data_IF_667000782532
#
_entry.id   IF_667000782532
#
_cell.length_a   1.000
_cell.length_b   1.000
_cell.length_c   1.000
_cell.angle_alpha   90.00
_cell.angle_beta   90.00
_cell.angle_gamma   90.00
#
_symmetry.space_group_name_H-M   'P 1'
#
loop_
_entity.id
_entity.type
_entity.pdbx_description
1 polymer ?
#
# COMPACT_ATOMS: atom_id res chain seq x y z
N UNK A 1 6.22 53.85 -30.08
CA UNK A 1 5.49 52.94 -29.10
C UNK A 1 5.22 53.31 -28.08
N UNK A 2 3.68 53.65 -27.37
CA UNK A 2 3.97 54.42 -25.92
C UNK A 2 4.26 53.99 -24.72
N UNK A 3 5.00 54.58 -23.81
CA UNK A 3 4.97 54.34 -22.88
C UNK A 3 4.36 53.32 -21.95
N UNK A 4 2.97 53.56 -22.05
CA UNK A 4 1.73 52.93 -21.07
C UNK A 4 1.37 51.66 -21.52
N UNK A 5 2.37 51.32 -22.70
CA UNK A 5 1.62 50.17 -23.54
C UNK A 5 2.97 48.74 -22.72
N UNK A 6 4.03 49.13 -22.89
CA UNK A 6 5.01 48.62 -22.04
C UNK A 6 4.96 48.63 -20.71
N UNK A 7 4.50 49.00 -19.71
CA UNK A 7 3.82 49.30 -18.54
C UNK A 7 2.93 47.95 -18.11
N UNK A 8 1.43 47.40 -18.92
CA UNK A 8 0.74 47.17 -19.23
C UNK A 8 1.36 45.53 -19.35
N UNK A 9 2.15 45.74 -20.41
CA UNK A 9 2.88 44.55 -20.55
C UNK A 9 3.72 43.90 -19.55
N UNK A 10 4.27 44.52 -18.75
CA UNK A 10 5.01 44.03 -17.63
C UNK A 10 3.92 43.85 -16.55
N UNK A 11 3.03 44.57 -16.47
CA UNK A 11 2.31 44.29 -15.18
C UNK A 11 1.21 42.92 -15.68
N UNK A 12 0.73 42.67 -16.75
CA UNK A 12 0.51 41.19 -17.27
C UNK A 12 1.18 40.26 -17.10
N UNK A 13 2.69 40.00 -17.48
CA UNK A 13 3.53 39.24 -17.53
C UNK A 13 3.85 39.44 -15.98
N UNK A 14 3.80 39.74 -15.10
CA UNK A 14 3.75 39.48 -13.65
C UNK A 14 2.62 39.13 -12.79
N UNK A 15 1.63 39.08 -13.47
CA UNK A 15 0.03 38.47 -12.76
C UNK A 15 0.56 36.95 -13.65
N UNK A 16 0.87 36.88 -14.77
CA UNK A 16 0.95 35.43 -15.38
C UNK A 16 1.73 34.75 -14.56
N UNK A 17 3.46 35.10 -14.55
CA UNK A 17 4.41 34.67 -13.71
C UNK A 17 3.41 34.53 -12.42
N UNK A 18 2.89 35.16 -11.33
CA UNK A 18 2.43 34.67 -10.10
C UNK A 18 1.61 33.67 -10.26
N UNK A 19 0.69 33.67 -11.11
CA UNK A 19 -0.24 32.72 -11.44
C UNK A 19 0.24 31.57 -11.96
N UNK A 20 1.25 31.35 -12.71
CA UNK A 20 2.01 30.04 -12.73
C UNK A 20 2.36 29.59 -11.39
N UNK A 21 3.44 30.35 -10.79
CA UNK A 21 4.09 29.82 -9.64
C UNK A 21 3.32 29.39 -8.88
N UNK A 22 2.24 30.44 -8.32
CA UNK A 22 0.90 29.59 -7.69
C UNK A 22 0.69 28.34 -8.00
N UNK A 23 0.22 28.49 -9.25
CA UNK A 23 -0.29 26.92 -9.58
C UNK A 23 0.69 25.64 -9.81
N UNK A 24 1.53 26.21 -9.73
CA UNK A 24 2.73 25.34 -9.52
C UNK A 24 3.07 24.54 -7.68
N UNK A 25 2.99 25.12 -7.30
CA UNK A 25 3.10 25.24 -5.85
C UNK A 25 1.82 24.30 -5.45
N UNK A 26 0.55 25.04 -5.68
CA UNK A 26 -0.75 24.32 -5.13
C UNK A 26 -0.15 22.88 -5.55
N UNK A 27 -0.07 22.40 -7.00
CA UNK A 27 0.22 21.21 -7.47
C UNK A 27 0.92 20.24 -6.52
N UNK A 28 2.55 20.77 -6.62
CA UNK A 28 3.52 20.17 -5.74
C UNK A 28 2.72 19.82 -4.14
N UNK A 29 2.31 20.72 -3.31
CA UNK A 29 1.65 20.68 -2.40
C UNK A 29 0.51 19.42 -2.26
N UNK A 30 -0.39 19.57 -2.86
CA UNK A 30 -1.10 18.09 -3.68
C UNK A 30 -0.11 16.88 -3.64
N UNK A 31 0.30 17.03 -4.58
CA UNK A 31 1.74 15.39 -4.47
C UNK A 31 2.06 15.26 -3.26
N UNK A 32 2.73 16.14 -2.80
CA UNK A 32 3.28 15.68 -1.54
C UNK A 32 2.48 14.81 -0.14
N UNK A 33 1.24 15.79 -0.16
CA UNK A 33 0.25 15.33 0.51
C UNK A 33 -0.33 13.65 0.16
N UNK A 34 -0.57 13.41 -0.84
CA UNK A 34 -1.05 12.57 -1.85
C UNK A 34 0.06 11.11 -1.36
N UNK A 35 1.39 11.68 -1.59
CA UNK A 35 2.83 10.59 -1.36
C UNK A 35 2.90 10.17 -0.23
N UNK A 36 2.21 11.62 1.31
CA UNK A 36 2.63 10.92 2.45
C UNK A 36 1.71 9.85 2.96
N UNK A 37 -0.27 10.44 2.61
CA UNK A 37 -0.98 9.47 2.85
C UNK A 37 -0.81 8.25 2.91
N UNK A 38 -0.16 7.75 1.29
CA UNK A 38 -0.26 6.74 0.55
C UNK A 38 1.09 5.73 1.84
N UNK A 39 1.78 6.39 1.91
CA UNK A 39 2.71 5.99 3.01
C UNK A 39 2.23 5.25 4.18
N UNK A 40 1.80 6.13 4.85
CA UNK A 40 0.66 5.97 5.89
C UNK A 40 -0.41 4.80 6.05
N UNK A 41 -0.97 4.96 4.85
CA UNK A 41 -1.35 3.69 4.31
C UNK A 41 -1.05 2.86 4.69
N UNK A 42 0.26 2.14 3.25
CA UNK A 42 0.98 1.33 3.17
C UNK A 42 1.50 1.05 4.90
N UNK A 43 2.19 1.71 6.10
CA UNK A 43 2.24 1.26 7.15
C UNK A 43 1.15 0.29 7.81
N UNK A 44 -0.03 1.11 7.88
CA UNK A 44 -0.89 0.80 8.17
C UNK A 44 -1.00 -1.04 7.58
N UNK A 45 -1.29 -1.09 6.21
CA UNK A 45 -1.38 -2.35 5.13
C UNK A 45 0.14 -3.60 6.20
N UNK A 46 1.23 -3.00 6.38
CA UNK A 46 2.09 -3.82 6.66
C UNK A 46 2.09 -4.22 8.41
N UNK A 47 1.17 -3.60 9.30
CA UNK A 47 0.83 -3.47 11.07
C UNK A 47 -0.27 -4.62 10.75
N UNK A 48 -1.45 -4.60 10.08
CA UNK A 48 -2.19 -5.67 9.64
C UNK A 48 -1.42 -7.34 9.38
N UNK A 49 -0.38 -7.02 8.27
CA UNK A 49 0.14 -8.67 7.69
C UNK A 49 0.94 -8.94 9.29
N UNK A 50 1.64 -7.80 9.90
CA UNK A 50 2.17 -8.62 10.86
C UNK A 50 1.40 -8.79 12.18
N UNK A 51 0.13 -8.17 12.26
CA UNK A 51 -0.83 -8.84 13.28
C UNK A 51 -1.09 -10.28 12.71
N UNK A 52 -1.29 -10.11 11.65
CA UNK A 52 -2.02 -11.47 11.05
C UNK A 52 -0.89 -12.89 10.85
N UNK A 53 0.25 -12.42 10.55
CA UNK A 53 1.29 -13.55 10.70
C UNK A 53 1.72 -13.84 11.70
N UNK A 54 1.58 -13.10 13.22
CA UNK A 54 1.70 -13.50 14.77
C UNK A 54 1.00 -14.83 15.34
N UNK A 55 -0.94 -13.53 14.46
CA UNK A 55 -1.79 -14.07 14.98
C UNK A 55 -2.00 -16.00 14.59
N UNK A 56 -1.68 -16.14 12.98
CA UNK A 56 -1.20 -17.58 12.67
C UNK A 56 -0.48 -18.34 12.97
N UNK A 57 0.88 -17.77 13.35
CA UNK A 57 1.87 -18.58 13.86
C UNK A 57 1.51 -19.17 15.24
N UNK A 58 1.19 -18.15 15.70
CA UNK A 58 0.67 -18.67 17.29
C UNK A 58 -0.30 -19.42 17.29
N UNK A 59 -1.17 -20.00 16.56
CA UNK A 59 -2.59 -20.92 15.66
C UNK A 59 -1.58 -22.15 15.35
N UNK A 60 -0.72 -22.13 14.43
CA UNK A 60 -0.19 -23.20 13.93
C UNK A 60 1.19 -24.49 14.85
N UNK A 61 1.83 -23.44 16.09
CA UNK A 61 2.28 -23.71 16.81
C UNK A 61 1.81 -24.08 18.12
N UNK A 62 0.98 -23.79 18.06
CA UNK A 62 -0.01 -24.11 18.95
C UNK A 62 0.61 -24.04 20.68
N UNK A 63 0.90 -22.31 20.50
CA UNK A 63 1.52 -21.38 21.99
C UNK A 63 0.46 -21.06 22.25
N UNK A 64 0.14 -21.32 23.43
CA UNK A 64 -0.76 -20.36 24.54
C UNK A 64 -0.78 -19.29 24.50
N UNK A 65 -1.26 -18.13 23.68
CA UNK A 65 -0.77 -16.80 24.20
C UNK A 65 -1.82 -16.45 25.60
N UNK A 66 -1.30 -15.48 26.32
CA UNK A 66 -1.93 -14.89 26.80
C UNK A 66 -3.03 -14.35 26.72
N UNK A 67 -3.02 -14.20 25.46
CA UNK A 67 -4.57 -13.53 24.93
C UNK A 67 -5.23 -14.27 23.96
N UNK A 68 -5.89 -15.29 24.18
CA UNK A 68 -6.58 -16.38 23.90
C UNK A 68 -7.40 -15.50 22.37
N UNK A 69 -7.52 -14.64 22.31
CA UNK A 69 -8.60 -13.73 21.12
C UNK A 69 -7.20 -14.29 19.78
N UNK A 70 -6.24 -14.48 20.37
CA UNK A 70 -4.83 -14.22 18.95
C UNK A 70 -4.82 -15.57 18.31
N UNK A 71 -5.08 -16.90 19.32
CA UNK A 71 -5.71 -18.06 18.60
C UNK A 71 -6.64 -18.68 17.78
N UNK A 72 -7.60 -17.57 17.80
CA UNK A 72 -9.49 -18.23 17.82
C UNK A 72 -8.82 -17.93 16.06
N UNK A 73 -9.65 -18.70 15.48
CA UNK A 73 -9.48 -18.40 14.09
C UNK A 73 -10.70 -17.85 13.38
N UNK A 74 -12.05 -17.70 13.76
CA UNK A 74 -12.56 -16.77 13.53
C UNK A 74 -12.09 -15.17 13.58
N UNK A 75 -11.02 -14.83 15.04
CA UNK A 75 -10.32 -13.53 14.45
C UNK A 75 -9.29 -13.27 13.81
N UNK A 76 -8.61 -14.36 13.25
CA UNK A 76 -7.74 -14.07 12.43
C UNK A 76 -8.30 -14.21 11.22
N UNK A 77 -9.51 -15.53 10.68
CA UNK A 77 -10.44 -14.55 9.84
C UNK A 77 -10.85 -13.55 9.34
N UNK A 78 -11.13 -12.77 10.75
CA UNK A 78 -11.46 -11.27 10.23
C UNK A 78 -10.34 -10.46 10.75
N UNK A 79 -8.93 -10.57 10.89
CA UNK A 79 -7.82 -10.18 10.20
C UNK A 79 -7.44 -10.46 8.55
N UNK A 80 -8.25 -11.23 8.30
CA UNK A 80 -7.66 -11.70 6.90
C UNK A 80 -8.75 -10.59 6.06
N UNK A 81 -10.10 -10.95 6.34
CA UNK A 81 -11.11 -9.93 5.81
C UNK A 81 -11.05 -8.75 5.88
N UNK A 82 -10.11 -7.92 6.81
CA UNK A 82 -9.38 -6.48 7.42
C UNK A 82 -8.28 -6.38 5.93
N UNK A 83 -7.41 -7.36 6.31
CA UNK A 83 -6.68 -6.93 5.19
C UNK A 83 -7.04 -7.14 3.34
N UNK A 84 -7.84 -8.12 3.52
CA UNK A 84 -8.76 -7.41 1.98
C UNK A 84 -9.19 -6.63 1.60
N UNK A 85 -9.67 -5.80 2.57
CA UNK A 85 -10.59 -4.39 2.44
C UNK A 85 -9.79 -3.47 2.51
N UNK A 86 -8.57 -3.83 3.25
CA UNK A 86 -7.80 -2.88 2.98
C UNK A 86 -6.86 -2.52 1.55
N UNK A 87 -6.72 -3.96 1.23
CA UNK A 87 -5.80 -3.96 -0.26
C UNK A 87 -6.80 -3.36 -1.35
N UNK A 88 -7.95 -3.66 -1.45
CA UNK A 88 -9.23 -3.11 -2.00
C UNK A 88 -9.00 -1.95 -2.21
N UNK A 89 -9.40 -1.06 -0.94
CA UNK A 89 -9.78 0.03 -0.54
C UNK A 89 -8.48 0.93 -1.21
N UNK A 90 -7.18 0.49 -1.40
CA UNK A 90 -5.99 0.88 -1.89
C UNK A 90 -6.08 1.16 -3.01
N UNK A 91 -6.62 0.14 -3.66
CA UNK A 91 -7.66 0.35 -5.28
C UNK A 91 -8.60 1.42 -5.99
N UNK A 92 -9.30 1.75 -5.22
CA UNK A 92 -10.61 2.30 -4.87
C UNK A 92 -9.60 3.72 -4.78
N UNK A 93 -8.82 3.95 -3.77
CA UNK A 93 -8.22 5.56 -3.53
C UNK A 93 -6.96 5.60 -4.26
N UNK A 94 -6.18 5.10 -4.64
CA UNK A 94 -5.08 5.27 -5.44
C UNK A 94 -4.96 4.57 -6.74
N UNK A 95 -5.22 5.66 -7.53
CA UNK A 95 -5.18 5.52 -9.40
C UNK A 95 -4.02 4.46 -9.83
N UNK A 96 -3.17 4.58 -9.09
CA UNK A 96 -1.79 3.57 -9.15
C UNK A 96 -1.42 2.28 -8.50
N UNK A 97 -2.22 2.24 -7.61
CA UNK A 97 -2.34 1.12 -7.13
C UNK A 97 -3.00 -0.17 -8.08
N UNK A 98 -2.46 -1.40 -8.07
CA UNK A 98 -3.03 -2.46 -8.71
C UNK A 98 -2.93 -3.63 -7.83
N UNK A 99 -4.17 -4.13 -7.59
CA UNK A 99 -4.50 -5.00 -6.64
C UNK A 99 -3.89 -6.04 -7.70
N UNK A 100 -4.31 -6.58 -8.51
CA UNK A 100 -3.85 -7.79 -9.67
C UNK A 100 -1.52 -7.89 -9.27
N UNK A 101 -1.14 -6.82 -9.00
CA UNK A 101 -0.09 -6.66 -8.83
C UNK A 101 0.82 -7.19 -7.29
N UNK A 102 -0.10 -7.46 -6.61
CA UNK A 102 -0.19 -8.09 -5.13
C UNK A 102 -0.52 -9.33 -4.94
N UNK A 103 -1.72 -9.89 -5.83
CA UNK A 103 -2.86 -10.38 -5.60
C UNK A 103 -2.30 -12.04 -5.17
N UNK A 104 -1.29 -12.57 -6.06
CA UNK A 104 -0.81 -13.65 -6.50
C UNK A 104 0.29 -13.94 -4.42
N UNK A 105 1.30 -12.66 -4.07
CA UNK A 105 1.54 -12.73 -2.93
C UNK A 105 0.55 -12.15 -1.43
N UNK A 106 -0.80 -12.27 -1.90
CA UNK A 106 -1.44 -12.12 -0.82
C UNK A 106 -1.86 -13.58 -0.52
N UNK A 107 -2.71 -13.73 -1.96
CA UNK A 107 -3.09 -15.49 -2.11
C UNK A 107 -1.92 -16.12 -1.21
N UNK A 108 -1.32 -16.34 -1.26
CA UNK A 108 0.43 -16.71 -1.54
C UNK A 108 0.07 -16.87 0.53
N UNK A 109 -0.09 -15.65 0.91
CA UNK A 109 0.70 -15.42 2.22
C UNK A 109 -0.68 -15.64 3.18
N UNK A 110 -2.14 -15.44 2.60
CA UNK A 110 -3.34 -15.90 3.27
C UNK A 110 -3.46 -17.63 3.48
N UNK A 111 -2.97 -18.18 2.43
CA UNK A 111 -3.23 -19.70 1.87
C UNK A 111 -2.51 -20.21 3.22
N UNK A 112 -0.53 -19.51 3.38
CA UNK A 112 -0.17 -20.50 4.48
C UNK A 112 -0.67 -19.64 5.94
N UNK A 113 -0.94 -18.82 6.04
CA UNK A 113 -1.84 -17.88 7.16
C UNK A 113 -2.58 -19.00 7.92
N UNK A 114 -3.96 -19.76 7.03
CA UNK A 114 -5.34 -20.18 7.28
C UNK A 114 -4.97 -21.64 6.90
N UNK A 115 -4.11 -22.17 6.13
CA UNK A 115 -4.22 -23.38 5.36
C UNK A 115 -5.71 -23.44 4.51
N UNK A 116 -5.90 -22.57 3.97
CA UNK A 116 -7.71 -22.38 3.57
C UNK A 116 -8.40 -22.23 4.08
N UNK A 117 -8.97 -22.68 5.05
CA UNK A 117 -9.85 -23.15 6.22
C UNK A 117 -10.03 -23.91 7.05
N UNK A 118 -8.29 -23.69 7.63
CA UNK A 118 -8.17 -24.11 9.31
C UNK A 118 -8.60 -25.29 9.76
N UNK A 119 -7.33 -25.86 9.25
CA UNK A 119 -7.39 -27.65 9.17
C UNK A 119 -7.83 -28.09 10.78
N UNK A 120 -8.90 -29.33 10.68
CA UNK A 120 -9.18 -29.78 11.95
C UNK A 120 -7.74 -29.98 13.24
N UNK A 121 -8.26 -30.29 14.38
CA UNK A 121 -7.21 -30.53 15.69
C UNK A 121 -6.04 -31.08 15.47
N UNK A 122 -6.60 -32.11 14.86
CA UNK A 122 -5.52 -33.41 14.25
C UNK A 122 -4.92 -33.30 13.38
N UNK A 123 -5.15 -32.15 12.29
CA UNK A 123 -3.90 -32.26 11.42
C UNK A 123 -2.75 -32.27 11.80
N UNK A 124 -1.66 -32.47 11.37
CA UNK A 124 0.27 -32.82 11.49
C UNK A 124 0.15 -31.97 11.00
N UNK A 125 0.84 -30.95 11.84
CA UNK A 125 1.18 -29.10 11.09
C UNK A 125 2.33 -29.53 10.94
N UNK A 126 2.84 -29.69 9.73
CA UNK A 126 3.87 -29.44 9.08
C UNK A 126 4.89 -28.37 9.63
N UNK A 127 6.33 -29.30 10.01
CA UNK A 127 7.08 -28.70 10.75
C UNK A 127 7.59 -27.11 9.42
N UNK A 128 7.32 -26.34 9.99
CA UNK A 128 8.06 -25.32 9.28
C UNK A 128 6.81 -24.15 8.84
N UNK A 129 5.57 -24.38 9.27
CA UNK A 129 4.38 -23.20 8.27
C UNK A 129 4.93 -21.81 9.57
N UNK A 130 5.28 -21.94 10.66
CA UNK A 130 6.06 -20.36 10.73
C UNK A 130 6.67 -19.54 9.79
N UNK A 131 7.70 -20.17 9.40
CA UNK A 131 8.66 -20.03 8.46
C UNK A 131 8.44 -19.39 7.17
N UNK A 132 7.41 -20.15 6.44
CA UNK A 132 6.41 -19.96 5.72
C UNK A 132 5.63 -18.65 5.43
N UNK A 133 4.84 -18.52 6.56
CA UNK A 133 4.19 -17.61 6.77
C UNK A 133 5.07 -15.89 6.93
N UNK A 134 5.88 -15.86 7.88
CA UNK A 134 7.00 -14.89 7.62
C UNK A 134 7.52 -14.91 6.21
N UNK A 135 7.92 -15.60 5.80
CA UNK A 135 8.83 -15.07 4.39
C UNK A 135 7.61 -14.68 3.17
N UNK A 136 6.15 -15.12 3.40
CA UNK A 136 5.28 -14.91 2.38
C UNK A 136 5.05 -13.39 3.16
N UNK A 137 4.73 -13.24 4.51
CA UNK A 137 4.12 -11.76 4.39
C UNK A 137 5.20 -10.88 4.11
N UNK A 138 6.59 -11.25 4.02
CA UNK A 138 7.93 -10.49 3.76
C UNK A 138 7.64 -10.11 2.02
N UNK A 139 7.66 -11.05 1.53
CA UNK A 139 7.17 -11.23 0.05
C UNK A 139 5.74 -10.20 -0.24
N UNK A 140 4.82 -10.41 0.40
CA UNK A 140 3.67 -9.03 0.53
C UNK A 140 3.91 -7.99 0.37
N UNK A 141 4.84 -7.59 1.60
CA UNK A 141 4.78 -6.35 1.70
C UNK A 141 5.71 -5.67 0.68
N UNK A 142 6.88 -6.63 0.45
CA UNK A 142 7.99 -6.19 -0.78
C UNK A 142 7.10 -5.68 -1.95
N UNK A 143 5.92 -6.74 -2.68
CA UNK A 143 4.80 -6.24 -3.89
C UNK A 143 4.21 -5.24 -3.15
N UNK A 144 3.36 -4.50 -2.18
CA UNK A 144 2.98 -3.56 -2.01
C UNK A 144 3.72 -2.45 -2.02
N UNK A 145 5.12 -2.83 -1.56
CA UNK A 145 5.77 -1.60 -1.79
C UNK A 145 6.43 -1.70 -3.18
N UNK A 146 6.66 -2.64 -3.97
CA UNK A 146 7.08 -2.54 -5.95
C UNK A 146 5.62 -1.82 -6.29
N UNK A 147 4.20 -2.26 -6.15
CA UNK A 147 3.34 -1.86 -6.91
C UNK A 147 3.44 0.06 -7.12
N UNK A 148 4.06 0.54 -5.47
CA UNK A 148 4.00 2.14 -5.43
C UNK A 148 5.06 2.68 -6.48
N UNK A 149 6.29 1.80 -6.34
CA UNK A 149 7.55 2.04 -6.90
C UNK A 149 6.99 2.50 -8.44
N UNK A 150 6.65 1.30 -9.21
CA UNK A 150 6.17 0.96 -10.53
C UNK A 150 5.34 2.60 -11.07
N UNK A 151 4.73 2.97 -9.96
CA UNK A 151 3.48 4.09 -10.50
C UNK A 151 4.42 5.11 -10.89
N UNK A 152 5.62 5.28 -9.54
CA UNK A 152 6.36 6.82 -9.72
C UNK A 152 7.21 6.48 -10.73
N UNK A 153 7.71 5.30 -10.90
CA UNK A 153 8.26 5.30 -12.22
C UNK A 153 7.44 5.42 -13.45
N UNK A 154 6.81 4.68 -13.74
CA UNK A 154 5.83 5.11 -14.93
C UNK A 154 5.64 6.56 -15.21
N UNK A 155 5.45 7.58 -14.01
CA UNK A 155 4.94 8.54 -14.61
C UNK A 155 6.15 9.61 -14.87
N UNK A 156 7.60 9.04 -14.18
CA UNK A 156 8.52 9.82 -14.43
C UNK A 156 9.03 9.58 -16.09
N UNK A 157 8.74 8.31 -16.74
CA UNK A 157 9.13 7.74 -17.46
C UNK A 157 8.00 8.84 -18.95
N UNK A 158 6.88 8.60 -18.62
CA UNK A 158 5.83 9.53 -19.71
C UNK A 158 5.91 11.29 -19.55
N UNK A 159 6.42 11.58 -18.12
CA UNK A 159 7.11 13.09 -18.57
C UNK A 159 8.03 13.20 -19.62
N UNK A 160 8.93 12.10 -19.41
CA UNK A 160 10.40 12.27 -20.42
C UNK A 160 10.39 11.92 -21.21
N UNK A 161 9.37 11.10 -22.28
CA UNK A 161 8.55 11.10 -23.87
C UNK A 161 7.95 12.63 -24.44
N UNK A 162 7.39 12.85 -23.41
CA UNK A 162 6.70 13.96 -23.75
C UNK A 162 7.74 15.43 -24.03
N UNK A 163 8.86 15.17 -23.27
CA UNK A 163 10.00 16.54 -23.34
C UNK A 163 11.25 15.73 -24.49
N UNK A 164 11.02 15.21 -25.28
CA UNK A 164 11.79 15.24 -26.26
C UNK A 164 10.41 14.90 -27.41
#
# INVERSE_FOLDING_TARGET
>A
MSPTTEILKAIVVALLGGWFGAWITSIRAKWTAFSSDYSKRLEQGFVLIDQLSECSCLWWERIDPSDKLKVNPGYIAGLQSRLTTFIQSMDDDYSGFNTSGVDQAYHDFTDECTGGLFPEKDAVVASGKSAAILNNAERLKAQLFAVRRRDYSMRLNIKKSRAR
#
